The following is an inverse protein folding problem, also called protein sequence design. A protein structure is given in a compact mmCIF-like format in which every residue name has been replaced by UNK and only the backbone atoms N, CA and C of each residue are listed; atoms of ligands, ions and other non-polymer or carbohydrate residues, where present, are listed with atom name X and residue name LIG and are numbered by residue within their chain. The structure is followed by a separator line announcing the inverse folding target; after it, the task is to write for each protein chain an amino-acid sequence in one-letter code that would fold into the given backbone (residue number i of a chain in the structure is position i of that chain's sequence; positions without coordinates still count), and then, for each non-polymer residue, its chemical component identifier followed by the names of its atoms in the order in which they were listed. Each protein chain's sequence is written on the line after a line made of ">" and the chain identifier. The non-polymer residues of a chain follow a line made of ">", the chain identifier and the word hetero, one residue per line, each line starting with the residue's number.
data_IF_538686714180
#
_entry.id   IF_538686714180
#
_cell.length_a   1.000
_cell.length_b   1.000
_cell.length_c   1.000
_cell.angle_alpha   90.00
_cell.angle_beta   90.00
_cell.angle_gamma   90.00
#
_symmetry.space_group_name_H-M   'P 1'
#
loop_
_entity.id
_entity.type
_entity.pdbx_description
1 polymer ?
#
# COMPACT_ATOMS: atom_id res chain seq x y z
N UNK A 1 -11.22 -3.08 3.11
CA UNK A 1 -10.70 -2.37 1.79
C UNK A 1 -11.05 -1.66 0.53
N UNK A 2 -12.14 -2.23 -0.27
CA UNK A 2 -11.97 -2.52 -1.91
C UNK A 2 -13.18 -1.23 -1.86
N UNK A 3 -14.48 -1.38 -1.00
CA UNK A 3 -15.60 -0.07 -0.49
C UNK A 3 -15.04 1.02 -0.40
N UNK A 4 -13.82 1.34 0.48
CA UNK A 4 -13.39 2.06 0.59
C UNK A 4 -12.04 2.85 -0.63
N UNK A 5 -11.77 1.75 -1.33
CA UNK A 5 -10.87 2.50 -2.51
C UNK A 5 -12.01 2.86 -3.70
N UNK A 6 -12.93 2.01 -3.68
CA UNK A 6 -13.94 2.19 -4.84
C UNK A 6 -14.98 3.46 -4.65
N UNK A 7 -14.80 4.07 -3.10
CA UNK A 7 -15.49 5.48 -3.01
C UNK A 7 -14.87 6.40 -3.46
N UNK A 8 -13.43 6.32 -2.97
CA UNK A 8 -12.73 7.50 -3.23
C UNK A 8 -12.54 7.45 -4.83
N UNK A 9 -12.20 6.65 -5.40
CA UNK A 9 -12.22 6.38 -6.43
C UNK A 9 -13.46 7.24 -7.64
N UNK A 10 -14.59 6.46 -7.22
CA UNK A 10 -15.92 7.27 -7.45
C UNK A 10 -15.88 9.00 -7.06
N UNK A 11 -15.74 9.41 -6.14
CA UNK A 11 -15.99 10.89 -5.49
C UNK A 11 -14.27 11.34 -6.10
N UNK A 12 -13.06 10.81 -7.12
CA UNK A 12 -12.01 11.23 -7.53
C UNK A 12 -12.39 10.89 -9.25
N UNK A 13 -13.20 10.73 -9.77
CA UNK A 13 -13.65 10.81 -11.09
C UNK A 13 -15.61 10.96 -11.17
N UNK A 14 -16.36 11.10 -10.63
CA UNK A 14 -17.47 11.39 -10.56
C UNK A 14 -17.62 12.55 -9.76
N UNK A 15 -17.21 12.73 -9.00
CA UNK A 15 -17.22 14.32 -8.20
C UNK A 15 -18.40 13.94 -7.00
N UNK A 16 -18.85 15.16 -6.29
CA UNK A 16 -19.77 15.61 -5.67
C UNK A 16 -20.48 16.80 -5.98
N UNK A 17 -21.78 16.70 -6.05
CA UNK A 17 -22.51 18.01 -6.94
C UNK A 17 -23.43 18.26 -5.62
N UNK A 18 -23.10 20.10 -5.81
CA UNK A 18 -23.96 20.03 -4.72
C UNK A 18 -24.59 21.82 -5.02
N UNK A 19 -25.34 22.46 -4.33
CA UNK A 19 -25.67 23.81 -4.58
C UNK A 19 -25.04 24.67 -3.71
N UNK A 20 -24.11 25.53 -4.37
CA UNK A 20 -23.53 27.10 -3.53
C UNK A 20 -24.25 28.24 -3.41
N UNK A 21 -25.43 28.64 -2.65
CA UNK A 21 -26.85 29.44 -2.96
C UNK A 21 -27.57 28.82 -4.20
N UNK A 22 -26.89 29.48 -5.46
CA UNK A 22 -27.83 29.81 -6.64
C UNK A 22 -27.01 29.14 -8.08
N UNK A 23 -25.37 29.02 -7.01
CA UNK A 23 -24.46 28.01 -8.32
C UNK A 23 -24.32 26.52 -8.58
N UNK A 24 -24.64 25.83 -9.06
CA UNK A 24 -24.45 24.22 -8.99
C UNK A 24 -22.74 24.45 -8.93
N UNK A 25 -22.13 23.39 -8.20
CA UNK A 25 -20.47 22.90 -8.51
C UNK A 25 -20.68 21.55 -8.06
N UNK A 26 -19.54 21.59 -9.12
CA UNK A 26 -19.09 20.08 -9.10
C UNK A 26 -17.95 20.45 -8.14
N UNK A 27 -17.07 19.46 -7.41
CA UNK A 27 -16.17 19.62 -6.45
C UNK A 27 -15.62 18.01 -7.02
N UNK A 28 -14.10 17.74 -6.91
CA UNK A 28 -13.68 16.76 -6.88
C UNK A 28 -12.61 16.31 -5.98
N UNK A 29 -12.68 14.83 -5.35
CA UNK A 29 -11.85 14.99 -4.09
C UNK A 29 -10.93 14.00 -4.46
N UNK A 30 -9.66 13.68 -4.45
CA UNK A 30 -8.31 13.49 -4.83
C UNK A 30 -7.75 12.77 -3.20
N UNK A 31 -7.35 12.23 -3.05
CA UNK A 31 -6.82 11.14 -1.40
C UNK A 31 -5.19 11.21 -2.04
N UNK A 32 -4.54 12.56 -1.24
CA UNK A 32 -3.26 12.67 -1.47
C UNK A 32 -2.18 11.66 -0.35
N UNK A 33 -2.83 11.11 0.63
CA UNK A 33 -2.30 10.54 1.75
C UNK A 33 -3.09 10.07 2.82
N UNK A 34 -3.12 8.82 3.21
CA UNK A 34 -3.46 8.56 4.50
C UNK A 34 -3.11 7.77 5.51
N UNK A 35 -3.49 7.86 6.93
CA UNK A 35 -3.09 7.35 8.00
C UNK A 35 -3.53 5.82 8.22
N UNK A 36 -2.68 4.87 8.06
CA UNK A 36 -3.55 3.76 8.26
C UNK A 36 -2.21 2.94 8.94
N UNK A 37 -2.33 2.20 9.64
CA UNK A 37 -1.64 0.96 10.49
C UNK A 37 -0.85 0.28 9.89
N UNK A 38 -0.29 -0.77 9.66
CA UNK A 38 0.02 -1.76 9.32
C UNK A 38 -0.65 -2.74 8.62
N UNK A 39 -1.53 -3.44 8.86
CA UNK A 39 -2.38 -3.84 8.75
C UNK A 39 -3.62 -3.63 7.80
N UNK A 40 -3.95 -2.42 7.87
CA UNK A 40 -4.82 -1.79 6.73
C UNK A 40 -4.15 -1.51 5.64
N UNK A 41 -2.69 -0.82 5.81
CA UNK A 41 -1.64 0.26 4.78
C UNK A 41 -2.09 -0.96 3.73
N UNK A 42 -1.21 -2.55 4.39
CA UNK A 42 -1.19 -3.20 3.41
C UNK A 42 -2.38 -4.11 2.67
N UNK A 43 -3.67 -3.65 3.42
CA UNK A 43 -5.08 -4.29 2.58
C UNK A 43 -5.16 -3.21 1.86
N UNK A 44 -4.96 -1.80 1.58
CA UNK A 44 -5.13 -0.65 0.55
C UNK A 44 -4.10 -0.65 -0.35
N UNK A 45 -3.08 -1.40 -0.31
CA UNK A 45 -1.95 -1.09 -1.14
C UNK A 45 -2.17 -2.82 -1.35
N UNK A 46 -2.83 -3.50 -1.32
CA UNK A 46 -2.75 -5.07 -2.21
C UNK A 46 -1.29 -5.76 -1.66
N UNK A 47 -1.24 -4.84 -0.64
CA UNK A 47 0.19 -6.00 -0.27
C UNK A 47 -0.27 -7.61 0.79
N UNK A 48 0.41 -8.39 0.73
CA UNK A 48 -0.24 -9.56 1.50
C UNK A 48 1.14 -8.97 3.43
N UNK A 49 -0.16 -8.94 4.37
CA UNK A 49 0.01 -8.94 5.58
C UNK A 49 0.41 -10.08 6.30
N UNK A 50 1.31 -10.71 5.71
CA UNK A 50 2.00 -12.06 6.77
C UNK A 50 3.40 -12.06 7.31
N UNK A 51 4.18 -11.89 8.15
CA UNK A 51 5.33 -12.66 8.62
C UNK A 51 6.63 -12.19 7.44
N UNK A 52 6.62 -11.80 6.87
CA UNK A 52 7.50 -11.48 5.45
C UNK A 52 8.63 -10.56 6.49
N UNK A 53 9.69 -10.46 5.32
CA UNK A 53 11.37 -10.36 5.29
C UNK A 53 11.10 -8.50 5.72
N UNK A 54 10.10 -8.16 5.09
CA UNK A 54 10.38 -6.72 4.42
C UNK A 54 9.34 -5.72 5.57
N UNK A 55 9.96 -4.76 6.40
CA UNK A 55 8.43 -3.77 6.84
C UNK A 55 8.03 -2.56 6.12
N UNK A 56 8.48 -2.45 4.87
CA UNK A 56 8.52 -1.11 3.99
C UNK A 56 7.49 -1.59 2.97
N UNK A 57 6.78 -0.62 2.59
CA UNK A 57 5.85 -0.67 1.34
C UNK A 57 6.51 0.22 0.22
N UNK A 58 7.51 0.71 0.80
CA UNK A 58 8.40 1.79 -0.10
C UNK A 58 9.40 1.33 -1.06
N UNK A 59 10.51 0.23 0.15
CA UNK A 59 11.72 -0.31 -0.43
C UNK A 59 11.94 -1.77 0.29
N UNK A 60 12.97 -2.21 0.17
CA UNK A 60 13.29 -3.59 0.46
C UNK A 60 14.15 -3.23 1.47
N UNK A 61 13.92 -2.83 2.37
CA UNK A 61 14.58 -3.00 4.32
C UNK A 61 14.32 -4.30 4.96
N UNK A 62 15.27 -5.06 4.55
CA UNK A 62 14.59 -6.46 5.46
C UNK A 62 15.00 -6.40 7.39
N UNK A 63 14.01 -6.42 7.40
CA UNK A 63 14.25 -7.45 8.88
C UNK A 63 15.00 -8.07 9.33
N UNK A 64 15.73 -7.86 10.34
CA UNK A 64 17.04 -8.53 10.90
C UNK A 64 17.05 -9.39 12.46
N UNK A 65 17.03 -10.39 12.30
CA UNK A 65 16.52 -10.84 14.22
C UNK A 65 17.91 -10.52 14.99
N UNK A 66 17.77 -9.85 15.74
CA UNK A 66 18.78 -9.49 16.87
C UNK A 66 18.06 -9.52 18.45
N UNK A 67 18.85 -10.40 19.31
CA UNK A 67 18.65 -11.10 20.22
C UNK A 67 16.86 -11.63 20.14
N UNK A 68 16.69 -12.14 19.30
CA UNK A 68 15.50 -12.93 18.73
C UNK A 68 14.12 -12.31 18.40
N UNK A 69 14.26 -10.73 18.07
CA UNK A 69 13.68 -9.76 17.79
C UNK A 69 13.93 -9.07 16.48
N UNK A 70 12.70 -9.41 15.98
CA UNK A 70 13.26 -8.74 14.63
C UNK A 70 13.55 -6.89 14.26
N UNK A 71 14.48 -6.45 14.33
CA UNK A 71 14.51 -5.04 14.21
C UNK A 71 15.08 -4.75 12.67
N UNK A 72 14.78 -3.86 12.26
CA UNK A 72 15.36 -2.91 10.86
C UNK A 72 16.58 -1.95 11.19
N UNK A 73 17.84 -2.53 11.24
CA UNK A 73 18.76 -2.02 11.48
C UNK A 73 19.15 -0.91 10.50
N UNK A 74 19.81 0.10 10.70
CA UNK A 74 20.73 0.89 9.81
C UNK A 74 21.71 0.21 9.10
N UNK A 75 21.99 0.10 7.66
CA UNK A 75 22.28 -0.90 6.48
C UNK A 75 23.65 0.32 6.31
N UNK A 76 24.31 -0.69 5.75
CA UNK A 76 25.51 0.46 4.86
C UNK A 76 24.90 1.18 3.67
N UNK A 77 24.23 0.56 3.19
CA UNK A 77 24.19 0.95 1.58
C UNK A 77 22.30 1.35 2.02
N UNK A 78 21.83 2.21 1.27
CA UNK A 78 20.19 2.25 1.18
C UNK A 78 19.45 1.15 0.32
N UNK A 79 18.55 0.45 0.79
CA UNK A 79 17.57 -0.63 0.90
C UNK A 79 16.94 -0.14 -0.86
N UNK A 80 17.28 -1.50 -1.74
CA UNK A 80 16.23 -0.99 -2.74
C UNK A 80 14.97 -0.38 -3.00
N UNK A 81 14.20 0.78 -3.61
CA UNK A 81 12.87 0.66 -3.30
C UNK A 81 12.36 -0.23 -4.48
N UNK A 82 11.13 -0.01 -3.84
CA UNK A 82 9.96 -1.12 -4.40
C UNK A 82 9.16 -0.12 -5.74
N UNK A 83 8.96 -0.97 -6.73
CA UNK A 83 8.81 0.08 -8.00
C UNK A 83 7.18 -0.62 -8.66
N UNK A 84 6.61 0.31 -8.84
CA UNK A 84 4.98 -0.46 -9.12
C UNK A 84 5.58 -1.39 -10.37
N UNK A 85 6.00 -1.27 -10.85
CA UNK A 85 5.92 -2.38 -12.42
C UNK A 85 6.39 -3.97 -11.85
N UNK A 86 7.36 -3.40 -10.84
CA UNK A 86 7.90 -4.88 -9.79
C UNK A 86 6.63 -5.49 -9.32
N UNK A 87 5.97 -4.78 -8.08
CA UNK A 87 5.00 -5.23 -7.22
C UNK A 87 3.66 -5.66 -8.11
N UNK A 88 3.20 -4.91 -9.22
CA UNK A 88 2.22 -5.52 -9.74
C UNK A 88 3.00 -6.90 -10.69
N UNK A 89 4.14 -7.38 -10.83
CA UNK A 89 4.65 -8.39 -11.48
C UNK A 89 4.04 -9.80 -10.43
N UNK A 90 5.22 -9.33 -9.49
CA UNK A 90 5.09 -9.77 -8.45
C UNK A 90 3.76 -10.61 -7.57
N UNK A 91 2.46 -9.59 -8.19
CA UNK A 91 1.24 -10.01 -7.20
C UNK A 91 1.26 -10.91 -8.51
N UNK A 92 0.86 -10.97 -9.56
CA UNK A 92 0.55 -11.49 -10.57
C UNK A 92 1.26 -13.00 -10.51
N UNK A 93 2.27 -13.30 -9.78
CA UNK A 93 2.58 -14.52 -9.89
C UNK A 93 2.07 -15.42 -8.23
N UNK A 94 1.43 -14.57 -7.64
CA UNK A 94 1.22 -14.88 -6.02
C UNK A 94 -0.26 -15.78 -6.96
N UNK A 95 -1.01 -14.44 -7.83
CA UNK A 95 -2.54 -14.53 -7.84
C UNK A 95 -2.51 -16.28 -8.86
N UNK A 96 -1.12 -16.16 -9.38
CA UNK A 96 -1.02 -17.62 -10.46
C UNK A 96 -0.47 -18.91 -9.56
N UNK A 97 -0.43 -18.39 -8.07
CA UNK A 97 -0.08 -19.81 -7.00
C UNK A 97 1.33 -20.26 -7.05
N UNK A 98 2.28 -19.18 -7.66
CA UNK A 98 3.72 -19.81 -8.32
C UNK A 98 4.34 -19.94 -7.26
N UNK A 99 4.33 -19.15 -6.32
CA UNK A 99 4.61 -18.59 -4.78
C UNK A 99 3.88 -18.39 -3.79
N UNK A 100 3.86 -19.08 -2.45
CA UNK A 100 2.84 -18.24 -1.61
C UNK A 100 2.81 -17.20 -0.82
N UNK A 101 4.27 -16.60 -0.91
CA UNK A 101 4.57 -14.99 -0.63
C UNK A 101 5.99 -15.08 -1.33
N UNK A 102 5.92 -13.66 -1.73
CA UNK A 102 7.15 -12.80 -2.61
C UNK A 102 7.76 -11.50 -2.01
N UNK A 103 8.18 -10.75 -1.21
CA UNK A 103 8.94 -9.36 -0.68
C UNK A 103 7.50 -8.96 -0.19
N UNK A 104 6.96 -9.59 0.23
CA UNK A 104 5.47 -8.95 1.23
C UNK A 104 6.13 -7.88 2.08
N UNK A 105 4.75 -7.91 2.91
CA UNK A 105 5.42 -6.97 4.28
C UNK A 105 5.06 -7.78 5.79
N UNK A 106 6.09 -7.20 6.50
CA UNK A 106 5.64 -7.99 7.76
C UNK A 106 4.64 -7.03 8.79
N UNK A 107 3.54 -7.36 8.66
CA UNK A 107 2.32 -6.54 9.31
C UNK A 107 2.67 -6.39 11.11
#
# INVERSE_FOLDING_TARGET
>A
MEVYVKELSELSTQGIKWKDENENVESRVYTLCGCFDSPARCAVQNMNQFNDYFGCPWCLHPGMLVEGVVKYVTLEEDPELRTERETVKLMGKVLRREKSNIKGIKG
#
